data_IF_887750633954
#
_entry.id   IF_887750633954
#
_cell.length_a   1.000
_cell.length_b   1.000
_cell.length_c   1.000
_cell.angle_alpha   90.00
_cell.angle_beta   90.00
_cell.angle_gamma   90.00
#
_symmetry.space_group_name_H-M   'P 1'
#
loop_
_entity.id
_entity.type
_entity.pdbx_description
1 polymer ?
#
# COMPACT_ATOMS: atom_id res chain seq x y z
N UNK A 1 -36.67 27.90 15.90
CA UNK A 1 -36.39 27.73 14.55
C UNK A 1 -35.34 27.01 14.11
N UNK A 2 -35.56 25.68 13.98
CA UNK A 2 -34.62 24.71 12.95
C UNK A 2 -33.98 25.63 11.54
N UNK A 3 -32.42 25.51 11.45
CA UNK A 3 -32.25 25.75 10.62
C UNK A 3 -31.25 24.18 10.19
N UNK A 4 -32.42 24.20 8.91
CA UNK A 4 -31.72 22.94 7.83
C UNK A 4 -30.74 23.32 7.03
N UNK A 5 -29.20 22.72 7.31
CA UNK A 5 -28.59 22.26 6.82
C UNK A 5 -28.39 22.24 5.47
N UNK A 6 -28.42 23.27 4.20
CA UNK A 6 -28.54 22.85 2.68
C UNK A 6 -27.40 22.18 2.63
N UNK A 7 -27.19 20.82 1.84
CA UNK A 7 -26.15 20.29 0.94
C UNK A 7 -26.37 20.82 -0.09
N UNK A 8 -24.97 21.67 -0.79
CA UNK A 8 -24.23 22.30 -1.92
C UNK A 8 -24.14 20.94 -2.83
N UNK A 9 -25.12 20.73 -4.17
CA UNK A 9 -24.51 19.42 -5.31
C UNK A 9 -22.99 19.84 -5.55
N UNK A 10 -22.22 19.00 -5.14
CA UNK A 10 -20.70 18.99 -6.03
C UNK A 10 -21.11 18.49 -7.16
N UNK A 11 -20.83 19.39 -8.38
CA UNK A 11 -21.10 19.30 -9.72
C UNK A 11 -20.26 18.27 -10.34
N UNK A 12 -20.34 17.07 -10.82
CA UNK A 12 -19.52 15.75 -11.07
C UNK A 12 -18.91 15.85 -12.58
N UNK A 13 -18.16 17.34 -12.82
CA UNK A 13 -17.08 17.65 -13.87
C UNK A 13 -16.49 18.20 -13.82
N UNK A 14 -15.51 17.91 -12.93
CA UNK A 14 -13.96 18.76 -13.63
C UNK A 14 -12.61 17.77 -12.50
N UNK A 15 -12.33 16.77 -12.88
CA UNK A 15 -10.91 16.47 -12.41
C UNK A 15 -10.69 15.34 -12.67
N UNK A 16 -10.72 14.45 -13.86
CA UNK A 16 -10.38 13.22 -14.16
C UNK A 16 -8.75 13.32 -14.46
N UNK A 17 -7.94 12.86 -13.48
CA UNK A 17 -6.72 11.98 -13.88
C UNK A 17 -6.86 10.70 -14.20
N UNK A 18 -6.72 9.91 -15.58
CA UNK A 18 -6.60 9.03 -16.26
C UNK A 18 -5.97 7.63 -15.16
N UNK A 19 -6.95 6.65 -15.29
CA UNK A 19 -6.29 5.27 -14.15
C UNK A 19 -7.17 4.56 -13.33
N UNK A 20 -8.69 5.00 -13.56
CA UNK A 20 -9.41 4.31 -12.11
C UNK A 20 -9.30 3.47 -11.91
N UNK A 21 -8.25 2.97 -10.81
CA UNK A 21 -8.72 1.98 -9.27
C UNK A 21 -9.79 2.01 -9.29
N UNK A 22 -11.08 0.75 -9.29
CA UNK A 22 -11.91 1.07 -7.75
C UNK A 22 -11.86 0.32 -6.66
N UNK A 23 -11.30 0.86 -5.68
CA UNK A 23 -11.73 0.46 -4.38
C UNK A 23 -13.28 0.17 -4.08
N UNK A 24 -13.52 -0.86 -3.53
CA UNK A 24 -15.09 -1.40 -2.85
C UNK A 24 -14.77 0.03 -1.94
N UNK A 25 -15.97 0.37 -1.59
CA UNK A 25 -16.60 1.22 -0.26
C UNK A 25 -16.69 0.96 0.67
N UNK A 26 -16.72 -0.57 0.31
CA UNK A 26 -16.94 -1.34 2.02
C UNK A 26 -16.55 -2.56 2.32
N UNK A 27 -16.03 -2.73 3.06
CA UNK A 27 -15.48 -4.32 3.97
C UNK A 27 -16.67 -5.27 3.82
N UNK A 28 -16.23 -6.31 4.35
CA UNK A 28 -17.11 -7.90 4.36
C UNK A 28 -18.39 -7.83 5.73
N UNK A 29 -18.41 -6.83 6.36
CA UNK A 29 -19.34 -5.84 7.35
C UNK A 29 -19.90 -5.00 6.61
N UNK A 30 -19.92 -4.36 5.56
CA UNK A 30 -20.51 -3.14 5.20
C UNK A 30 -19.93 -2.33 5.69
N UNK A 31 -18.94 -1.68 6.35
CA UNK A 31 -18.72 -0.72 6.86
C UNK A 31 -17.09 -0.38 5.84
N UNK A 32 -16.89 1.42 5.97
CA UNK A 32 -16.29 1.50 5.09
C UNK A 32 -14.56 1.41 5.60
N UNK A 33 -13.30 1.16 4.56
CA UNK A 33 -12.14 -0.02 4.65
C UNK A 33 -11.54 0.81 6.02
N UNK A 34 -11.13 0.19 7.37
CA UNK A 34 -10.52 0.97 7.91
C UNK A 34 -11.50 1.88 8.53
N UNK A 35 -12.18 1.86 9.10
CA UNK A 35 -13.41 2.40 9.88
C UNK A 35 -13.52 2.23 10.85
N UNK A 36 -12.30 3.25 12.31
CA UNK A 36 -12.38 2.97 13.16
C UNK A 36 -13.57 3.62 13.98
N UNK A 37 -14.44 4.10 13.76
CA UNK A 37 -15.91 5.15 14.06
C UNK A 37 -16.99 3.49 13.97
N UNK A 38 -17.10 2.67 13.35
CA UNK A 38 -17.97 1.54 12.81
C UNK A 38 -18.16 0.66 14.27
N UNK A 39 -19.16 1.24 14.55
CA UNK A 39 -20.09 -0.25 15.56
C UNK A 39 -19.38 -1.33 15.13
N UNK A 40 -18.71 -2.10 15.93
CA UNK A 40 -18.51 -3.49 15.86
C UNK A 40 -17.58 -3.93 16.89
N UNK A 41 -17.63 -5.31 17.02
CA UNK A 41 -17.01 -6.05 18.50
C UNK A 41 -15.47 -5.93 18.49
N UNK A 42 -14.64 -5.47 17.66
CA UNK A 42 -13.32 -5.48 17.57
C UNK A 42 -12.75 -3.48 18.33
N UNK A 43 -14.07 -2.62 17.82
CA UNK A 43 -13.86 -1.50 17.99
C UNK A 43 -13.15 -1.03 19.17
N UNK A 44 -13.54 -1.20 20.51
CA UNK A 44 -13.46 -0.97 21.82
C UNK A 44 -11.80 -1.49 21.93
N UNK A 45 -11.64 -2.64 21.38
CA UNK A 45 -9.96 -3.29 21.20
C UNK A 45 -9.25 -2.58 20.77
N UNK A 46 -9.67 -2.04 19.52
CA UNK A 46 -8.97 -1.10 18.58
C UNK A 46 -8.63 0.45 18.94
N UNK A 47 -9.51 0.97 19.42
CA UNK A 47 -9.38 2.20 20.09
C UNK A 47 -8.55 1.78 21.42
N UNK A 48 -8.52 0.88 22.11
CA UNK A 48 -7.65 0.75 23.63
C UNK A 48 -6.11 0.53 23.03
N UNK A 49 -5.88 -0.68 22.02
CA UNK A 49 -5.01 -0.21 21.43
C UNK A 49 -3.67 0.81 20.66
N UNK A 50 -5.00 1.68 20.45
CA UNK A 50 -3.92 2.76 19.33
C UNK A 50 -3.89 3.82 20.79
N UNK A 51 -4.83 3.85 21.79
CA UNK A 51 -4.37 4.57 23.01
C UNK A 51 -3.32 4.58 24.08
N UNK A 52 -3.07 2.68 24.10
CA UNK A 52 -1.76 2.71 24.42
C UNK A 52 -0.61 2.79 23.76
N UNK A 53 -0.68 2.68 22.14
CA UNK A 53 0.80 3.23 21.30
C UNK A 53 0.69 4.60 21.55
N UNK A 54 -0.20 5.08 21.42
CA UNK A 54 0.43 7.06 21.03
C UNK A 54 0.27 7.50 22.15
N UNK A 55 0.10 6.56 23.44
CA UNK A 55 0.70 7.09 24.62
C UNK A 55 2.16 6.82 25.44
N UNK A 56 2.74 5.86 24.76
CA UNK A 56 4.14 4.73 25.09
C UNK A 56 5.15 5.01 23.97
N UNK A 57 4.49 5.14 22.76
CA UNK A 57 5.33 5.71 21.62
C UNK A 57 6.26 7.20 21.97
N UNK A 58 7.45 7.08 22.37
CA UNK A 58 7.90 8.03 22.88
C UNK A 58 9.51 8.43 22.09
N UNK A 59 10.15 9.47 21.97
CA UNK A 59 11.46 9.40 20.78
C UNK A 59 12.43 8.64 21.98
N UNK A 60 12.16 8.22 22.96
CA UNK A 60 13.22 7.93 23.99
C UNK A 60 12.62 6.41 24.07
N UNK A 61 11.69 6.08 23.57
CA UNK A 61 11.68 4.84 23.74
C UNK A 61 11.84 4.24 22.18
N UNK A 62 11.14 5.03 21.54
CA UNK A 62 11.48 4.64 20.14
C UNK A 62 12.96 4.04 19.79
N UNK A 63 14.14 5.21 20.27
CA UNK A 63 15.46 5.36 20.55
C UNK A 63 16.17 3.92 21.11
N UNK A 64 15.48 3.94 22.07
CA UNK A 64 15.84 2.72 23.05
C UNK A 64 16.18 1.20 21.69
N UNK A 65 14.56 1.38 21.29
CA UNK A 65 13.91 0.22 20.38
C UNK A 65 15.42 -0.31 19.25
N UNK A 66 14.94 0.92 18.69
CA UNK A 66 16.41 0.82 17.35
C UNK A 66 17.58 0.71 18.00
N UNK A 67 18.20 0.66 18.87
CA UNK A 67 19.22 0.32 19.66
C UNK A 67 19.53 -0.87 19.65
N UNK A 68 18.11 -1.57 20.75
CA UNK A 68 18.35 -3.14 21.03
C UNK A 68 18.23 -3.92 19.81
N UNK A 69 17.63 -3.42 18.83
CA UNK A 69 16.39 -4.21 18.09
C UNK A 69 17.60 -4.52 16.49
N UNK A 70 18.10 -2.97 16.29
CA UNK A 70 19.43 -2.78 15.38
C UNK A 70 20.26 -3.72 15.61
N UNK A 71 20.80 -4.42 16.41
CA UNK A 71 21.82 -5.48 16.47
C UNK A 71 21.64 -6.63 15.67
N UNK A 72 20.11 -6.96 15.18
CA UNK A 72 20.12 -8.33 14.70
C UNK A 72 20.94 -9.37 15.31
N UNK A 73 20.07 -9.49 16.81
CA UNK A 73 21.13 -10.83 17.37
C UNK A 73 20.09 -12.29 18.34
N UNK A 74 18.94 -11.52 17.77
CA UNK A 74 18.05 -12.89 18.28
C UNK A 74 17.88 -14.00 17.76
N UNK A 75 17.79 -14.36 16.30
CA UNK A 75 17.83 -15.37 15.98
C UNK A 75 18.61 -15.54 14.40
N UNK A 76 19.07 -16.59 13.72
CA UNK A 76 19.52 -16.67 12.54
C UNK A 76 18.34 -17.76 11.51
N UNK A 77 17.80 -17.15 10.32
CA UNK A 77 16.85 -17.78 9.44
C UNK A 77 16.29 -16.94 8.21
N UNK A 78 16.20 -18.34 7.40
CA UNK A 78 15.59 -17.36 5.96
C UNK A 78 14.20 -16.48 6.14
N UNK A 79 13.95 -16.34 4.99
CA UNK A 79 12.60 -15.37 5.12
C UNK A 79 11.48 -16.51 5.28
N UNK A 80 11.61 -17.59 4.31
CA UNK A 80 10.76 -18.58 4.52
C UNK A 80 10.32 -19.01 5.61
N UNK A 81 11.64 -19.25 6.64
CA UNK A 81 11.30 -20.11 7.83
C UNK A 81 10.37 -18.80 8.46
N UNK A 82 10.69 -17.47 8.36
CA UNK A 82 9.85 -16.04 9.39
C UNK A 82 8.67 -16.28 8.84
N UNK A 83 8.42 -16.32 7.27
CA UNK A 83 6.61 -16.93 6.81
C UNK A 83 5.85 -17.77 7.84
N UNK A 84 6.95 -19.12 7.53
CA UNK A 84 6.14 -20.24 8.21
C UNK A 84 5.75 -19.77 9.88
N UNK A 85 6.75 -19.21 10.63
CA UNK A 85 6.87 -18.71 12.49
C UNK A 85 5.64 -17.79 12.05
N UNK A 86 5.26 -17.07 11.11
CA UNK A 86 3.78 -15.87 11.54
C UNK A 86 2.76 -16.51 11.47
N UNK A 87 2.43 -17.87 11.17
CA UNK A 87 1.42 -18.79 10.67
C UNK A 87 0.56 -18.36 12.41
N UNK A 88 1.30 -18.17 13.11
CA UNK A 88 0.38 -17.83 14.90
C UNK A 88 0.38 -16.52 15.35
N UNK A 89 0.84 -15.51 14.43
CA UNK A 89 0.55 -14.73 15.03
C UNK A 89 -0.74 -13.42 14.42
N UNK A 90 -1.73 -13.35 15.17
CA UNK A 90 -3.02 -12.27 14.96
C UNK A 90 -2.84 -10.88 15.18
N UNK A 91 -2.83 -9.98 14.23
CA UNK A 91 -2.82 -8.68 14.28
C UNK A 91 -4.26 -7.59 14.83
N UNK A 92 -3.55 -7.62 16.36
CA UNK A 92 -4.90 -6.87 17.40
C UNK A 92 -5.21 -5.39 16.60
N UNK A 93 -4.69 -4.56 15.91
CA UNK A 93 -4.45 -3.67 15.61
C UNK A 93 -5.16 -3.18 14.06
N UNK A 94 -5.65 -4.25 13.48
CA UNK A 94 -6.62 -4.49 12.17
C UNK A 94 -7.80 -5.03 12.22
N UNK A 95 -8.81 -3.54 12.07
CA UNK A 95 -9.87 -3.98 12.08
C UNK A 95 -11.24 -4.89 11.22
N UNK A 96 -10.03 -5.06 10.10
CA UNK A 96 -10.40 -6.17 9.28
C UNK A 96 -9.35 -7.69 9.24
N UNK A 97 -8.86 -7.89 10.18
CA UNK A 97 -7.98 -9.62 9.98
C UNK A 97 -8.35 -10.52 10.95
N UNK A 98 -8.82 -11.54 10.63
CA UNK A 98 -9.02 -13.07 11.32
C UNK A 98 -7.85 -14.03 10.37
N UNK A 99 -7.43 -14.35 9.52
CA UNK A 99 -6.44 -14.66 8.73
C UNK A 99 -5.12 -14.95 9.39
N UNK A 100 -4.56 -16.04 9.54
CA UNK A 100 -3.47 -16.33 9.46
C UNK A 100 -2.29 -15.59 8.38
N UNK A 101 -1.01 -14.95 9.13
CA UNK A 101 -0.42 -13.63 8.92
C UNK A 101 0.16 -14.15 7.68
N UNK A 102 0.64 -15.57 7.30
CA UNK A 102 1.09 -15.90 5.97
C UNK A 102 0.09 -15.93 5.12
N UNK A 103 -0.88 -16.16 4.81
CA UNK A 103 -2.33 -15.99 3.81
C UNK A 103 -2.09 -14.77 3.46
N UNK A 104 -2.11 -13.83 4.35
CA UNK A 104 -2.06 -11.95 3.68
C UNK A 104 -0.88 -11.82 3.39
N UNK A 105 0.09 -12.37 3.92
CA UNK A 105 1.81 -11.81 2.73
C UNK A 105 1.38 -12.47 1.33
N UNK A 106 0.90 -13.79 1.42
CA UNK A 106 0.69 -14.21 -0.11
C UNK A 106 -0.01 -13.83 -1.17
N UNK A 107 -1.47 -13.31 -0.18
CA UNK A 107 -2.26 -13.19 -0.79
C UNK A 107 -1.90 -11.68 -1.91
N UNK A 108 -1.24 -10.70 -0.98
CA UNK A 108 -0.69 -9.32 -1.15
C UNK A 108 0.29 -9.65 -2.54
N UNK A 109 0.88 -10.76 -2.18
CA UNK A 109 2.47 -10.91 -3.25
C UNK A 109 1.58 -11.26 -4.62
N UNK A 110 0.34 -12.13 -4.47
CA UNK A 110 0.13 -12.77 -6.03
C UNK A 110 -0.86 -11.56 -6.43
N UNK A 111 -1.43 -11.04 -5.35
CA UNK A 111 -2.13 -9.37 -6.21
C UNK A 111 -1.53 -8.74 -7.18
N UNK A 112 -0.08 -8.39 -6.29
CA UNK A 112 0.67 -7.62 -6.92
C UNK A 112 1.20 -8.31 -7.95
N UNK A 113 1.92 -9.44 -7.99
CA UNK A 113 2.48 -10.64 -9.12
C UNK A 113 1.44 -10.42 -10.59
N UNK A 114 0.04 -10.48 -10.48
CA UNK A 114 -0.58 -10.80 -11.19
C UNK A 114 -1.05 -8.78 -11.94
N UNK A 115 -0.94 -7.84 -11.54
CA UNK A 115 -1.16 -6.61 -11.91
C UNK A 115 0.03 -6.13 -12.49
N UNK A 116 0.98 -6.27 -12.14
CA UNK A 116 2.30 -6.09 -12.14
C UNK A 116 3.69 -7.07 -12.45
N UNK A 117 3.65 -7.95 -13.27
CA UNK A 117 4.19 -9.66 -13.63
C UNK A 117 5.17 -8.99 -13.64
N UNK A 118 5.80 -8.05 -14.61
CA UNK A 118 7.52 -7.62 -14.82
C UNK A 118 7.84 -7.34 -13.58
N UNK A 119 7.53 -6.79 -12.02
CA UNK A 119 8.45 -6.17 -11.67
C UNK A 119 8.58 -7.02 -10.11
N UNK A 120 9.17 -7.97 -10.41
CA UNK A 120 9.99 -9.17 -9.62
C UNK A 120 9.98 -8.68 -7.94
N UNK A 121 10.46 -7.70 -7.89
CA UNK A 121 10.65 -7.18 -6.41
C UNK A 121 9.89 -6.47 -5.71
N UNK A 122 8.68 -6.64 -6.93
CA UNK A 122 7.62 -5.53 -5.73
C UNK A 122 6.79 -7.05 -5.40
N UNK A 123 6.61 -8.08 -5.98
CA UNK A 123 6.10 -9.07 -5.77
C UNK A 123 6.63 -9.59 -4.24
N UNK A 124 7.93 -9.66 -4.28
CA UNK A 124 8.92 -9.97 -3.07
C UNK A 124 8.47 -8.75 -1.77
N UNK A 125 8.23 -7.67 -1.86
CA UNK A 125 8.11 -6.55 -1.21
C UNK A 125 6.59 -6.95 -0.81
N UNK A 126 5.50 -7.69 -1.24
CA UNK A 126 4.28 -7.50 -1.10
C UNK A 126 4.11 -9.12 -0.13
N UNK A 127 5.59 -10.04 -0.52
CA UNK A 127 5.75 -11.30 0.67
C UNK A 127 6.39 -10.91 2.50
N UNK A 128 7.00 -9.62 2.23
CA UNK A 128 7.58 -9.49 2.69
C UNK A 128 7.65 -8.56 4.24
N UNK A 129 6.79 -7.71 3.62
CA UNK A 129 6.13 -6.10 4.38
C UNK A 129 5.91 -6.53 5.52
N UNK A 130 5.14 -7.28 5.77
CA UNK A 130 4.97 -7.86 7.47
C UNK A 130 5.60 -8.86 8.44
N UNK A 131 6.84 -8.87 7.76
CA UNK A 131 7.45 -9.79 8.62
C UNK A 131 8.39 -9.45 9.60
N UNK A 132 8.08 -8.32 9.80
CA UNK A 132 8.63 -7.55 11.20
C UNK A 132 7.38 -7.78 12.31
N UNK A 133 6.29 -8.75 11.94
CA UNK A 133 5.65 -8.89 12.98
C UNK A 133 6.11 -10.18 14.00
N UNK A 134 7.06 -10.43 13.77
CA UNK A 134 8.31 -11.66 14.97
C UNK A 134 8.44 -11.28 15.70
N UNK A 135 8.57 -9.72 16.00
CA UNK A 135 8.66 -9.34 17.66
C UNK A 135 7.84 -9.59 18.14
N UNK A 136 6.55 -10.05 18.17
CA UNK A 136 5.64 -10.34 18.89
C UNK A 136 5.54 -11.92 19.68
N UNK A 137 6.45 -12.55 19.06
CA UNK A 137 6.89 -13.91 19.63
C UNK A 137 7.94 -13.62 20.43
N UNK A 138 8.11 -14.32 21.25
CA UNK A 138 9.09 -14.63 22.60
C UNK A 138 10.73 -14.85 22.59
N UNK A 139 10.53 -15.53 21.14
CA UNK A 139 12.38 -15.69 20.79
C UNK A 139 12.96 -14.27 20.05
N UNK A 140 11.97 -13.33 19.60
CA UNK A 140 12.60 -12.06 19.31
C UNK A 140 11.82 -10.99 20.10
N UNK A 141 11.90 -11.60 21.82
CA UNK A 141 11.61 -10.43 22.68
C UNK A 141 10.06 -10.26 23.16
N UNK A 142 9.01 -11.18 22.68
CA UNK A 142 7.78 -11.04 22.96
C UNK A 142 6.92 -9.37 22.77
N UNK A 143 7.42 -8.71 22.47
CA UNK A 143 7.17 -7.68 22.66
C UNK A 143 5.37 -7.43 21.96
N UNK A 144 4.99 -6.12 23.53
CA UNK A 144 3.29 -5.98 23.19
C UNK A 144 3.13 -5.78 21.52
N UNK A 145 1.59 -5.76 21.60
CA UNK A 145 1.40 -5.26 19.70
C UNK A 145 1.69 -4.00 19.61
N UNK A 146 1.56 -2.92 20.68
CA UNK A 146 1.35 -1.62 20.08
C UNK A 146 2.80 -1.18 20.18
N UNK A 147 4.02 -2.12 20.26
CA UNK A 147 5.17 -1.90 20.08
C UNK A 147 5.58 -2.53 18.55
N UNK A 148 4.36 -3.16 17.72
CA UNK A 148 5.04 -3.83 16.91
C UNK A 148 4.29 -3.81 15.45
N UNK A 149 2.78 -3.51 15.56
CA UNK A 149 2.10 -3.05 14.71
C UNK A 149 0.95 -2.07 14.86
N UNK A 150 0.22 -1.57 13.80
CA UNK A 150 -0.72 -0.41 13.44
C UNK A 150 -0.19 0.65 12.89
N UNK A 151 -0.63 2.19 12.39
CA UNK A 151 -0.32 2.60 11.86
C UNK A 151 0.70 3.57 12.52
N UNK A 152 1.54 3.81 11.51
CA UNK A 152 3.27 4.82 12.44
C UNK A 152 2.96 5.99 11.94
N UNK A 153 3.61 6.60 12.78
CA UNK A 153 3.77 8.63 12.45
C UNK A 153 5.57 8.62 13.62
N UNK A 154 5.51 9.90 12.93
CA UNK A 154 7.06 10.43 13.99
C UNK A 154 7.30 10.97 14.97
N UNK A 155 8.10 9.87 15.69
CA UNK A 155 8.15 10.70 16.90
C UNK A 155 9.33 11.88 17.07
N UNK A 156 9.37 12.83 17.88
CA UNK A 156 10.33 14.06 17.91
C UNK A 156 9.75 15.02 17.38
N UNK A 157 8.53 14.98 16.69
CA UNK A 157 8.11 16.34 16.25
C UNK A 157 6.56 16.49 16.77
N UNK A 158 5.82 17.67 16.23
CA UNK A 158 4.63 17.54 16.63
C UNK A 158 3.53 16.42 15.68
N UNK A 159 2.59 15.71 16.87
CA UNK A 159 1.73 14.75 16.08
C UNK A 159 0.68 15.51 15.28
N UNK A 160 0.28 15.52 14.15
CA UNK A 160 -1.09 15.49 13.24
C UNK A 160 -1.68 15.18 13.35
N UNK A 161 -3.00 15.94 13.50
CA UNK A 161 -4.01 15.42 13.65
C UNK A 161 -4.95 14.75 12.64
N UNK A 162 -4.38 14.10 11.30
CA UNK A 162 -4.83 12.98 10.44
C UNK A 162 -4.25 11.77 11.01
N UNK A 163 -3.37 11.90 12.02
CA UNK A 163 -3.19 10.15 12.95
C UNK A 163 -4.36 9.80 13.48
N UNK A 164 -4.77 8.13 13.01
CA UNK A 164 -6.07 7.44 13.66
C UNK A 164 -6.01 7.94 15.45
N UNK A 165 -6.94 8.12 16.12
CA UNK A 165 -7.58 8.46 17.46
C UNK A 165 -6.26 9.41 17.75
N UNK A 166 -5.87 10.21 17.42
CA UNK A 166 -5.13 11.75 17.87
C UNK A 166 -5.08 12.00 18.89
N UNK A 167 -6.70 12.58 19.77
CA UNK A 167 -6.92 12.58 20.60
C UNK A 167 -6.11 12.12 22.46
N UNK A 168 -5.67 10.79 22.02
CA UNK A 168 -5.12 10.14 22.84
C UNK A 168 -3.50 10.81 22.66
N UNK A 169 -2.59 11.14 22.22
CA UNK A 169 -1.76 11.64 22.33
C UNK A 169 -1.17 13.37 23.69
N UNK A 170 -3.10 13.56 23.92
CA UNK A 170 -2.86 14.66 25.09
C UNK A 170 -2.38 13.82 26.11
N UNK A 171 -1.79 12.35 26.33
CA UNK A 171 -1.34 11.97 27.73
C UNK A 171 0.27 11.53 27.39
N UNK A 172 0.24 11.72 25.91
CA UNK A 172 1.85 11.25 25.97
C UNK A 172 3.16 12.20 26.76
N UNK A 173 3.68 11.84 27.46
CA UNK A 173 4.56 13.08 27.48
C UNK A 173 5.50 13.73 26.95
N UNK A 174 5.38 13.16 25.35
CA UNK A 174 6.35 14.62 23.95
C UNK A 174 5.58 15.07 23.66
N UNK A 175 3.96 15.08 24.03
CA UNK A 175 2.90 15.96 23.18
C UNK A 175 3.30 17.25 23.98
N UNK A 176 3.52 17.29 24.98
CA UNK A 176 3.37 19.41 25.73
C UNK A 176 5.44 19.18 25.61
N UNK A 177 6.45 18.25 25.13
CA UNK A 177 7.77 18.47 25.51
C UNK A 177 8.11 19.68 24.72
N UNK A 178 8.69 21.15 24.50
CA UNK A 178 8.87 21.85 23.87
C UNK A 178 10.28 21.55 22.83
N UNK A 179 10.70 20.65 23.38
CA UNK A 179 12.19 19.91 22.16
C UNK A 179 10.76 19.41 20.79
N UNK A 180 9.83 18.84 21.38
CA UNK A 180 8.90 18.02 20.53
C UNK A 180 8.21 18.35 20.13
N UNK A 181 7.38 19.17 20.77
CA UNK A 181 5.65 19.76 20.32
C UNK A 181 6.01 20.76 19.04
N UNK A 182 6.68 21.16 17.98
CA UNK A 182 6.88 22.00 16.80
C UNK A 182 6.48 21.29 15.74
N UNK A 183 6.26 21.85 14.56
CA UNK A 183 5.95 21.30 13.42
C UNK A 183 7.07 20.14 12.74
N UNK A 184 8.79 20.91 13.27
CA UNK A 184 9.69 19.75 12.90
C UNK A 184 10.25 19.28 14.06
N UNK A 185 9.98 19.65 15.23
CA UNK A 185 10.89 19.07 16.63
C UNK A 185 12.12 19.42 16.89
N UNK A 186 12.68 17.95 16.60
CA UNK A 186 14.36 17.73 16.30
C UNK A 186 14.90 17.59 15.18
N UNK A 187 13.98 17.94 14.07
CA UNK A 187 14.42 17.55 12.49
C UNK A 187 14.62 19.01 12.20
N UNK A 188 14.49 18.72 10.94
CA UNK A 188 14.39 20.09 9.86
C UNK A 188 14.16 19.74 8.44
N UNK A 189 13.45 21.09 7.75
CA UNK A 189 12.24 20.58 6.57
C UNK A 189 13.40 19.89 5.82
N UNK A 190 12.90 18.86 4.83
CA UNK A 190 13.24 18.40 3.79
C UNK A 190 14.60 17.41 4.35
N UNK A 191 14.16 17.39 5.82
CA UNK A 191 16.04 16.37 5.69
C UNK A 191 15.96 14.91 5.39
N UNK A 192 14.82 14.32 5.11
CA UNK A 192 14.45 13.12 4.56
C UNK A 192 13.88 12.35 5.68
N UNK A 193 12.77 11.19 5.21
CA UNK A 193 11.93 10.65 5.78
C UNK A 193 13.04 9.76 6.29
N UNK A 194 14.38 9.48 5.85
CA UNK A 194 15.48 8.36 7.00
C UNK A 194 16.16 8.70 7.91
N UNK A 195 16.17 10.17 8.01
CA UNK A 195 16.54 10.79 9.00
C UNK A 195 15.36 11.28 9.97
N UNK A 196 13.87 10.88 9.89
CA UNK A 196 13.38 10.75 11.30
C UNK A 196 12.77 9.57 11.18
N UNK A 197 12.82 9.50 13.03
CA UNK A 197 12.72 8.73 13.82
C UNK A 197 11.01 8.24 14.08
N UNK A 198 10.76 7.11 13.32
CA UNK A 198 9.52 6.37 13.38
C UNK A 198 9.10 6.16 14.58
N UNK A 199 7.57 6.34 15.04
CA UNK A 199 6.86 5.16 16.15
C UNK A 199 7.50 3.66 15.96
N UNK A 200 7.94 2.65 17.03
CA UNK A 200 8.91 1.85 16.87
C UNK A 200 8.04 0.54 16.28
N UNK A 201 8.09 -0.28 15.36
CA UNK A 201 6.88 -1.63 14.56
C UNK A 201 7.67 -2.19 13.91
N UNK A 202 6.60 -3.00 12.87
CA UNK A 202 7.16 -4.07 12.27
C UNK A 202 7.70 -3.31 10.93
N UNK A 203 7.62 -2.36 10.14
CA UNK A 203 8.38 -1.42 9.12
C UNK A 203 9.31 -1.41 9.76
N UNK A 204 9.73 -0.38 10.70
CA UNK A 204 11.03 -0.11 10.66
C UNK A 204 12.60 -1.46 11.06
N UNK A 205 11.68 -2.36 12.13
CA UNK A 205 12.94 -3.45 11.91
C UNK A 205 12.61 -4.31 10.97
N UNK A 206 11.41 -4.51 9.67
CA UNK A 206 12.00 -4.86 8.87
C UNK A 206 12.68 -4.71 7.64
N UNK A 207 12.65 -3.22 7.99
CA UNK A 207 13.58 -2.58 7.21
C UNK A 207 15.18 -2.36 7.91
N UNK A 208 15.34 -2.21 8.85
CA UNK A 208 16.33 -2.84 9.51
C UNK A 208 16.90 -4.21 9.48
N UNK A 209 16.55 -4.95 9.25
CA UNK A 209 16.63 -6.66 8.77
C UNK A 209 17.13 -6.59 7.44
N UNK A 210 15.94 -6.01 6.46
CA UNK A 210 16.43 -5.62 5.48
C UNK A 210 17.94 -5.56 4.81
N UNK A 211 18.34 -3.82 5.26
CA UNK A 211 19.16 -3.09 5.01
C UNK A 211 20.34 -3.79 5.70
N UNK A 212 20.44 -3.96 6.85
CA UNK A 212 21.48 -4.90 7.37
C UNK A 212 22.15 -6.17 7.01
N UNK A 213 21.31 -7.35 6.29
CA UNK A 213 21.62 -8.14 5.63
C UNK A 213 21.97 -8.23 4.16
N UNK A 214 22.01 -6.84 4.00
CA UNK A 214 22.49 -6.37 2.51
C UNK A 214 21.70 -6.77 1.03
N UNK A 215 20.00 -6.77 1.49
CA UNK A 215 19.20 -7.28 0.59
C UNK A 215 20.03 -6.23 -0.75
N UNK A 216 19.26 -6.66 -2.11
CA UNK A 216 19.55 -6.19 -3.43
C UNK A 216 17.96 -5.67 -3.76
N UNK A 217 17.08 -5.64 -2.76
CA UNK A 217 16.48 -5.11 -3.44
C UNK A 217 16.28 -3.41 -3.82
N UNK A 218 15.29 -3.10 -4.79
CA UNK A 218 16.01 -1.68 -4.69
C UNK A 218 15.04 -0.58 -3.60
N UNK A 219 15.94 0.94 -3.95
CA UNK A 219 15.27 1.87 -2.94
C UNK A 219 14.07 2.09 -2.60
N UNK A 220 13.20 1.64 -3.56
CA UNK A 220 11.42 1.83 -3.55
C UNK A 220 10.46 0.46 -2.99
N UNK A 221 11.39 -0.83 -2.92
CA UNK A 221 11.25 -1.48 -2.02
C UNK A 221 11.29 -1.25 -0.64
N UNK A 222 12.66 -0.82 -0.06
CA UNK A 222 13.03 -0.51 1.29
C UNK A 222 12.06 0.77 2.13
N UNK A 223 11.93 1.53 1.16
CA UNK A 223 10.88 2.59 1.77
C UNK A 223 9.62 1.96 1.48
N UNK A 224 9.14 1.11 0.55
CA UNK A 224 7.60 0.50 0.99
C UNK A 224 7.36 0.09 2.56
N UNK A 225 8.26 -1.16 2.53
CA UNK A 225 8.83 -1.72 3.70
C UNK A 225 8.82 -0.89 5.37
N UNK A 226 9.53 0.54 5.13
CA UNK A 226 9.80 0.97 6.29
C UNK A 226 8.43 1.87 6.44
N UNK A 227 7.42 2.51 5.32
CA UNK A 227 6.58 3.55 5.66
C UNK A 227 5.01 2.89 5.31
N UNK A 228 4.85 1.58 4.77
CA UNK A 228 3.54 0.92 4.84
C UNK A 228 2.51 1.43 5.67
N UNK A 229 3.00 1.21 6.92
CA UNK A 229 2.04 1.62 7.76
C UNK A 229 1.61 3.31 8.40
N UNK A 230 2.56 4.46 7.57
CA UNK A 230 2.48 5.56 7.52
C UNK A 230 1.31 6.28 6.63
N UNK A 231 0.26 5.75 7.51
CA UNK A 231 -1.07 6.47 6.24
C UNK A 231 -1.35 8.31 6.73
N UNK A 232 -0.70 8.65 7.99
CA UNK A 232 -1.09 10.11 7.72
C UNK A 232 -0.05 10.89 6.64
N UNK A 233 0.82 10.19 5.88
CA UNK A 233 2.04 10.58 4.77
C UNK A 233 0.98 10.19 3.70
N UNK A 234 0.80 9.08 3.25
CA UNK A 234 0.43 8.51 2.21
C UNK A 234 -1.18 8.46 1.70
N UNK A 235 -2.05 8.61 2.84
CA UNK A 235 -3.60 8.52 2.99
C UNK A 235 -3.81 10.07 3.17
N UNK A 236 -3.20 10.91 3.90
CA UNK A 236 -3.74 11.93 4.64
C UNK A 236 -3.03 13.25 4.11
N UNK A 237 -1.42 13.09 3.43
CA UNK A 237 -0.65 14.21 2.87
C UNK A 237 -0.10 14.91 3.77
N UNK A 238 -0.25 14.57 5.06
CA UNK A 238 0.74 15.08 6.36
C UNK A 238 2.09 14.67 5.86
N UNK A 239 2.84 15.50 6.66
CA UNK A 239 4.34 14.97 7.03
C UNK A 239 5.49 15.33 5.67
N UNK A 240 4.92 15.79 4.77
CA UNK A 240 5.22 15.94 3.28
C UNK A 240 6.77 17.22 3.59
N UNK A 241 6.30 18.18 4.59
CA UNK A 241 7.77 19.22 4.88
C UNK A 241 8.70 18.49 5.34
N UNK A 242 8.62 16.84 5.68
CA UNK A 242 10.18 16.23 6.20
C UNK A 242 10.74 15.54 5.05
N UNK A 243 9.96 15.20 3.91
CA UNK A 243 10.45 14.36 2.58
C UNK A 243 11.05 15.21 1.77
N UNK A 244 12.55 14.53 1.04
CA UNK A 244 13.28 14.88 0.54
C UNK A 244 13.23 14.32 -1.15
N UNK A 245 13.61 14.73 -1.81
CA UNK A 245 13.66 14.67 -3.55
C UNK A 245 13.53 12.82 -3.67
N UNK A 246 13.88 12.01 -3.04
CA UNK A 246 13.97 10.50 -2.97
C UNK A 246 13.08 10.04 -2.36
N UNK A 247 12.71 10.25 -1.56
CA UNK A 247 11.23 9.89 -0.82
C UNK A 247 9.58 10.55 -1.49
N UNK A 248 10.06 11.67 -2.33
CA UNK A 248 8.76 12.17 -3.62
C UNK A 248 8.99 11.00 -4.00
N UNK A 249 9.74 10.30 -4.89
CA UNK A 249 9.63 9.36 -6.13
C UNK A 249 9.16 8.31 -5.91
N UNK A 250 9.65 7.42 -4.40
CA UNK A 250 9.28 6.69 -3.50
C UNK A 250 8.11 6.04 -3.40
N UNK A 251 7.30 7.45 -2.86
CA UNK A 251 5.75 7.94 -2.52
C UNK A 251 5.09 7.09 -3.29
N UNK A 252 5.23 7.22 -4.99
CA UNK A 252 4.43 6.78 -5.75
C UNK A 252 4.51 5.64 -5.70
N UNK A 253 5.29 4.49 -5.45
CA UNK A 253 5.71 3.06 -4.72
C UNK A 253 4.93 2.63 -4.23
N UNK A 254 5.09 3.23 -2.82
CA UNK A 254 4.17 3.55 -1.63
C UNK A 254 2.86 3.58 -1.64
N UNK A 255 2.16 4.52 -3.23
CA UNK A 255 1.11 4.39 -3.36
C UNK A 255 0.17 3.40 -3.84
N UNK A 256 0.92 3.00 -4.79
CA UNK A 256 1.34 1.38 -5.48
C UNK A 256 0.67 0.54 -4.66
N UNK A 257 1.39 0.27 -3.98
CA UNK A 257 1.46 -0.75 -3.05
C UNK A 257 0.30 -0.86 -1.88
N UNK A 258 0.19 0.30 -1.35
CA UNK A 258 -1.17 0.61 -0.51
C UNK A 258 -2.33 0.25 -1.17
N UNK A 259 -3.01 0.12 -2.43
CA UNK A 259 -3.85 -0.26 -3.22
C UNK A 259 -3.78 -1.84 -3.45
N UNK A 260 -2.80 -2.63 -3.20
CA UNK A 260 -2.76 -4.09 -2.40
C UNK A 260 -2.92 -4.43 -1.82
N UNK A 261 -2.41 -3.97 -0.78
CA UNK A 261 -2.41 -4.38 0.80
C UNK A 261 -3.89 -3.93 1.39
N UNK A 262 -4.64 -2.69 0.53
CA UNK A 262 -6.23 -2.36 1.04
C UNK A 262 -6.88 -3.37 0.48
N UNK A 263 -6.77 -4.06 -1.35
CA UNK A 263 -7.72 -4.40 -1.79
C UNK A 263 -8.25 -5.80 -1.72
N UNK A 264 -8.87 -5.69 -0.67
CA UNK A 264 -9.97 -7.03 -1.38
C UNK A 264 -10.54 -7.31 -2.61
N UNK A 265 -9.88 -7.90 -3.07
CA UNK A 265 -9.93 -8.13 -4.48
C UNK A 265 -10.93 -9.13 -4.79
N UNK A 266 -12.07 -8.92 -5.54
CA UNK A 266 -12.98 -10.02 -6.31
C UNK A 266 -11.95 -10.55 -7.61
N UNK A 267 -12.03 -11.64 -8.45
CA UNK A 267 -11.92 -11.93 -9.29
C UNK A 267 -12.36 -11.27 -10.56
N UNK A 268 -11.75 -9.88 -11.32
CA UNK A 268 -12.52 -9.69 -12.58
C UNK A 268 -11.02 -9.32 -12.90
N UNK A 269 -11.03 -9.73 -14.14
CA UNK A 269 -9.73 -10.08 -15.06
C UNK A 269 -9.60 -8.51 -15.76
N UNK A 270 -8.45 -7.65 -15.96
CA UNK A 270 -8.70 -6.78 -16.26
C UNK A 270 -8.67 -7.25 -18.37
N UNK A 271 -9.38 -6.16 -18.54
CA UNK A 271 -9.93 -6.08 -20.26
C UNK A 271 -8.65 -4.71 -20.39
N UNK A 272 -8.13 -5.15 -21.37
CA UNK A 272 -6.61 -4.19 -21.80
C UNK A 272 -7.16 -2.30 -21.40
N UNK A 273 -6.05 -2.09 -20.79
CA UNK A 273 -5.48 -0.67 -21.16
C UNK A 273 -4.24 -0.81 -21.31
N UNK A 274 -3.44 -0.94 -21.94
CA UNK A 274 -1.77 -1.11 -22.43
C UNK A 274 -1.89 -0.44 -23.87
N UNK A 275 -1.91 0.92 -23.71
CA UNK A 275 -2.18 1.83 -24.83
C UNK A 275 -1.96 3.35 -24.88
N UNK A 276 -0.65 4.10 -23.79
CA UNK A 276 -0.61 5.15 -23.86
C UNK A 276 0.92 5.80 -23.60
N UNK A 277 1.38 4.70 -23.07
CA UNK A 277 2.78 4.94 -22.18
C UNK A 277 4.28 4.94 -22.98
N UNK A 278 4.00 4.23 -24.16
CA UNK A 278 4.64 4.09 -24.89
C UNK A 278 5.05 5.00 -26.58
N UNK A 279 5.16 6.68 -26.21
CA UNK A 279 5.61 7.62 -27.42
C UNK A 279 6.49 8.27 -26.45
N UNK A 280 7.20 8.11 -25.45
CA UNK A 280 8.08 9.00 -24.82
C UNK A 280 9.45 8.87 -24.70
N UNK A 281 10.04 7.47 -24.93
CA UNK A 281 11.38 6.56 -26.13
C UNK A 281 11.75 6.67 -26.55
N UNK A 282 11.16 6.43 -27.89
CA UNK A 282 11.71 6.39 -29.26
C UNK A 282 12.37 7.73 -30.44
N UNK A 283 13.11 8.59 -29.26
CA UNK A 283 14.07 9.45 -30.00
C UNK A 283 15.05 8.72 -30.19
N UNK A 284 15.70 7.55 -30.42
CA UNK A 284 17.27 7.11 -30.97
C UNK A 284 17.18 7.24 -32.35
N UNK A 285 17.63 8.42 -33.43
CA UNK A 285 17.87 8.81 -34.32
C UNK A 285 19.13 7.18 -34.63
N UNK A 286 18.57 6.36 -35.87
CA UNK A 286 19.70 5.56 -36.74
C UNK A 286 19.93 6.45 -38.12
N UNK A 287 21.13 6.78 -38.15
CA UNK A 287 21.61 6.98 -39.38
C UNK A 287 22.23 5.79 -40.03
N UNK A 288 21.82 5.76 -41.20
CA UNK A 288 22.11 4.67 -42.00
C UNK A 288 22.71 5.47 -43.48
N UNK A 289 23.80 5.20 -44.11
CA UNK A 289 24.08 5.82 -45.28
C UNK A 289 23.64 5.08 -46.23
N UNK A 290 23.01 5.85 -47.26
CA UNK A 290 23.43 5.41 -48.73
C UNK A 290 22.22 6.29 -49.42
N UNK A 291 22.49 6.88 -50.80
CA UNK A 291 21.64 7.84 -51.74
C UNK A 291 20.43 8.51 -51.68
N UNK A 292 21.75 9.64 -51.68
CA UNK A 292 20.76 10.76 -52.84
C UNK A 292 19.47 10.45 -53.64
N UNK A 293 19.05 11.48 -53.22
CA UNK A 293 17.92 12.46 -54.29
C UNK A 293 17.11 13.28 -53.54
N UNK A 294 17.59 14.49 -53.67
CA UNK A 294 16.39 16.17 -53.52
C UNK A 294 15.13 15.49 -54.30
N UNK A 295 14.05 15.99 -53.78
CA UNK A 295 12.96 16.91 -54.23
C UNK A 295 11.83 16.92 -52.62
N UNK A 296 11.37 18.45 -53.30
CA UNK A 296 10.50 19.38 -52.11
C UNK A 296 9.07 19.23 -52.16
N UNK A 297 9.03 19.27 -50.94
CA UNK A 297 7.72 19.71 -50.21
C UNK A 297 7.27 21.04 -51.23
N UNK A 298 5.50 20.16 -51.65
CA UNK A 298 4.84 21.26 -52.13
C UNK A 298 3.02 20.59 -51.44
N UNK A 299 2.53 21.39 -50.70
CA UNK A 299 1.35 21.85 -49.64
C UNK A 299 0.06 21.59 -51.36
N UNK A 300 -0.90 20.97 -50.80
CA UNK A 300 -1.97 21.31 -51.07
C UNK A 300 -3.28 21.00 -50.41
N UNK A 301 -4.06 21.49 -49.92
CA UNK A 301 -5.24 21.55 -49.45
C UNK A 301 -6.49 21.97 -50.71
N UNK A 302 -7.54 20.74 -50.15
CA UNK A 302 -8.62 21.22 -50.15
C UNK A 302 -10.30 20.25 -49.68
N UNK A 303 -10.78 21.10 -48.74
CA UNK A 303 -12.27 20.20 -48.10
C UNK A 303 -13.05 20.90 -49.07
N UNK A 304 -14.60 21.04 -49.13
CA UNK A 304 -15.15 19.62 -48.67
C UNK A 304 -16.87 19.23 -49.64
N UNK A 305 -17.36 18.13 -49.62
CA UNK A 305 -18.20 18.05 -50.29
C UNK A 305 -19.39 17.47 -49.39
N UNK A 306 -20.48 17.94 -49.59
CA UNK A 306 -21.87 17.53 -48.61
C UNK A 306 -22.90 16.71 -49.64
N UNK A 307 -23.96 16.06 -49.34
CA UNK A 307 -25.41 15.86 -49.62
C UNK A 307 -25.32 14.58 -50.52
N UNK A 308 -26.08 13.19 -50.28
CA UNK A 308 -27.39 13.11 -50.38
C UNK A 308 -28.01 12.30 -50.03
N UNK A 309 -29.69 12.48 -49.87
CA UNK A 309 -30.52 11.53 -48.92
C UNK A 309 -30.93 10.40 -49.49
N UNK A 310 -31.60 8.95 -48.64
CA UNK A 310 -32.52 7.89 -49.02
C UNK A 310 -32.56 7.28 -48.57
N UNK A 311 -34.18 6.71 -48.05
CA UNK A 311 -33.90 5.89 -47.19
C UNK A 311 -34.19 4.36 -47.50
N UNK A 312 -33.58 3.07 -46.55
CA UNK A 312 -33.78 2.00 -46.49
C UNK A 312 -34.24 1.69 -45.16
N UNK A 313 -35.32 0.87 -45.11
CA UNK A 313 -35.73 0.59 -43.69
C UNK A 313 -35.74 -0.75 -43.44
N UNK A 314 -34.58 -0.94 -42.13
CA UNK A 314 -34.41 -2.11 -41.86
C UNK A 314 -35.71 -2.85 -40.61
N UNK A 315 -35.77 -3.69 -40.76
CA UNK A 315 -36.45 -4.45 -40.23
C UNK A 315 -35.66 -4.85 -38.56
N UNK A 316 -36.53 -4.40 -37.61
CA UNK A 316 -36.42 -5.18 -36.17
C UNK A 316 -36.52 -6.49 -35.94
N UNK A 317 -35.70 -7.47 -35.48
CA UNK A 317 -35.99 -8.35 -35.36
C UNK A 317 -36.93 -8.68 -34.10
N UNK A 318 -37.57 -9.32 -33.36
CA UNK A 318 -38.15 -9.43 -32.67
C UNK A 318 -37.36 -10.25 -31.42
N UNK A 319 -37.58 -9.53 -29.95
CA UNK A 319 -36.88 -9.85 -28.54
C UNK A 319 -37.75 -11.15 -28.19
N UNK A 320 -36.57 -12.22 -28.18
CA UNK A 320 -36.83 -13.79 -27.12
C UNK A 320 -37.23 -13.20 -26.16
N UNK A 321 -38.48 -14.50 -25.44
CA UNK A 321 -38.71 -14.13 -23.86
C UNK A 321 -37.71 -14.78 -23.14
N UNK A 322 -37.66 -13.78 -22.11
CA UNK A 322 -36.53 -14.44 -21.07
C UNK A 322 -37.38 -15.25 -20.06
N UNK A 323 -36.68 -16.57 -19.68
CA UNK A 323 -37.33 -17.76 -18.72
C UNK A 323 -36.82 -17.21 -17.23
N UNK A 324 -36.98 -17.78 -16.10
CA UNK A 324 -36.59 -17.24 -15.29
C UNK A 324 -36.07 -18.23 -14.99
N UNK A 325 -34.70 -18.43 -14.58
CA UNK A 325 -33.67 -19.32 -14.45
C UNK A 325 -34.07 -19.44 -12.96
N UNK A 326 -34.22 -20.59 -11.93
CA UNK A 326 -34.08 -20.42 -10.87
C UNK A 326 -32.88 -19.74 -9.62
N UNK A 327 -33.22 -19.72 -8.49
CA UNK A 327 -33.14 -18.92 -7.61
C UNK A 327 -31.90 -20.30 -6.38
N UNK A 328 -30.60 -20.18 -7.41
CA UNK A 328 -29.60 -21.09 -6.24
C UNK A 328 -28.28 -20.50 -6.56
N UNK A 329 -28.04 -19.59 -6.18
CA UNK A 329 -26.64 -19.76 -4.75
C UNK A 329 -26.44 -18.66 -4.33
N UNK A 330 -26.30 -18.88 -2.73
CA UNK A 330 -26.33 -18.03 -1.71
C UNK A 330 -25.07 -17.02 -1.49
N UNK A 331 -25.08 -15.73 -2.29
CA UNK A 331 -23.70 -15.23 -2.86
C UNK A 331 -22.84 -14.75 -1.59
N UNK A 332 -21.77 -15.14 -1.84
CA UNK A 332 -20.43 -15.80 -1.05
C UNK A 332 -19.40 -14.52 -0.49
N UNK A 333 -19.51 -14.05 1.30
CA UNK A 333 -18.71 -12.97 1.19
C UNK A 333 -17.37 -12.68 0.95
N UNK A 334 -17.47 -11.31 0.38
CA UNK A 334 -16.26 -10.32 0.45
C UNK A 334 -14.40 -10.77 1.22
N UNK A 335 -13.67 -10.94 0.02
CA UNK A 335 -12.60 -9.63 0.07
C UNK A 335 -11.63 -10.00 1.10
N UNK A 336 -11.52 -10.88 2.23
CA UNK A 336 -9.89 -11.51 2.41
C UNK A 336 -10.26 -12.27 1.29
N UNK A 337 -9.63 -12.94 0.08
CA UNK A 337 -9.78 -13.75 -0.89
C UNK A 337 -10.32 -14.66 0.31
N UNK A 338 -11.59 -15.30 0.24
CA UNK A 338 -11.54 -16.98 0.68
C UNK A 338 -10.79 -18.11 -0.12
N UNK A 339 -10.73 -17.33 -1.55
CA UNK A 339 -9.45 -18.43 -2.34
C UNK A 339 -7.78 -18.13 -1.79
N UNK A 340 -7.79 -18.91 -0.77
CA UNK A 340 -6.52 -19.42 0.38
C UNK A 340 -5.67 -19.81 -1.23
N UNK A 341 -4.59 -19.24 -1.12
CA UNK A 341 -3.16 -19.10 -1.66
C UNK A 341 -2.72 -20.35 -1.70
N UNK A 342 -2.06 -21.33 -2.39
CA UNK A 342 -1.52 -22.72 -2.29
C UNK A 342 -0.21 -22.35 -2.32
N UNK A 343 -0.20 -22.24 -0.73
CA UNK A 343 1.30 -21.77 -0.50
C UNK A 343 2.67 -23.22 -1.19
N UNK A 344 1.95 -24.40 -1.36
CA UNK A 344 3.28 -25.34 -1.77
C UNK A 344 3.30 -24.91 -3.25
N UNK A 345 2.19 -24.66 -3.74
CA UNK A 345 2.59 -24.17 -5.46
C UNK A 345 3.17 -22.49 -5.72
N UNK A 346 3.02 -22.07 -5.06
CA UNK A 346 3.54 -20.69 -5.13
C UNK A 346 4.96 -20.65 -4.30
N UNK A 347 5.38 -21.13 -3.24
CA UNK A 347 6.82 -21.68 -2.67
C UNK A 347 7.86 -21.52 -4.05
N UNK A 348 8.16 -22.36 -4.63
CA UNK A 348 9.47 -22.31 -5.45
C UNK A 348 9.23 -21.33 -6.25
N UNK A 349 8.68 -20.26 -6.80
CA UNK A 349 8.77 -19.01 -7.19
C UNK A 349 9.12 -18.08 -6.22
N UNK A 350 8.59 -18.11 -5.16
CA UNK A 350 9.08 -16.90 -3.96
C UNK A 350 10.38 -17.40 -3.39
N UNK A 351 10.72 -18.73 -3.18
CA UNK A 351 11.93 -18.82 -3.05
C UNK A 351 12.96 -18.36 -3.99
N UNK A 352 13.03 -18.57 -5.04
CA UNK A 352 13.90 -17.61 -6.22
C UNK A 352 13.65 -16.71 -6.42
N UNK A 353 12.74 -15.87 -5.66
CA UNK A 353 12.61 -14.22 -5.32
C UNK A 353 13.73 -14.25 -4.75
N UNK A 354 13.24 -14.80 -3.35
CA UNK A 354 14.33 -14.47 -1.82
C UNK A 354 15.80 -15.06 -2.29
N UNK A 355 16.36 -16.19 -2.81
CA UNK A 355 17.73 -16.39 -3.01
C UNK A 355 17.80 -15.21 -4.12
N UNK A 356 17.30 -14.55 -5.19
CA UNK A 356 17.71 -13.42 -5.86
C UNK A 356 18.56 -12.02 -4.79
N UNK A 357 17.19 -11.79 -3.90
CA UNK A 357 17.22 -10.94 -3.15
C UNK A 357 17.94 -10.94 -1.89
N UNK A 358 18.01 -11.77 -1.25
CA UNK A 358 18.57 -12.04 0.20
C UNK A 358 19.46 -12.89 -0.13
N UNK A 359 20.43 -12.71 1.28
CA UNK A 359 21.25 -14.34 1.70
C UNK A 359 20.45 -15.49 2.28
N UNK A 360 21.22 -16.54 2.10
CA UNK A 360 19.87 -17.75 2.82
C UNK A 360 19.71 -17.32 3.62
N UNK A 361 20.46 -16.78 4.23
CA UNK A 361 20.21 -16.92 6.36
C UNK A 361 20.68 -15.77 6.42
N UNK A 362 19.60 -15.14 7.06
CA UNK A 362 19.59 -13.38 8.05
C UNK A 362 19.68 -13.49 9.26
N UNK A 363 20.08 -12.49 9.90
CA UNK A 363 20.19 -11.75 11.28
C UNK A 363 18.93 -11.24 11.28
N UNK A 364 17.80 -12.06 12.36
CA UNK A 364 17.10 -10.63 12.60
C UNK A 364 17.51 -11.07 14.43
#
# INVERSE_FOLDING_TARGET
VEVQEKKVPIDEKELSLDGGFLVPQTNSFGHTFRDYDAEGERQEGVENFYRINHINQTYDFVKKMREEYGKLNRVEMSIWECCELLNDVVDESDPDLDEPQIEHLLQTAEAIRKDYPDEDWLHLTGLIHDLGKVLNLPSFGGLPQWAVVGDTFPVGCAFDESIVHHKYFKENPDYSNPAFNTEYGVYSEGCGLDNVMMSWGHDDYMYLVANENKTTLPSAALFIIRYHSFHALHKSEAYKNLMNEEDVENLKWLQIFSSFSKSKYTLTPRSCLASKYDLYSKSKVRIDPKRNGRQNFKLCAADPLHLCHGPHQYKVPPRAPIRPSTPISKYDLYSKSKVRIDGEKVKPYYLSLIEKYFPVKLKW
#
